data_IF_429402614092
#
_entry.id   IF_429402614092
#
_cell.length_a   1.000
_cell.length_b   1.000
_cell.length_c   1.000
_cell.angle_alpha   90.00
_cell.angle_beta   90.00
_cell.angle_gamma   90.00
#
_symmetry.space_group_name_H-M   'P 1'
#
loop_
_entity.id
_entity.type
_entity.pdbx_description
1 polymer ?
#
# COMPACT_ATOMS: atom_id res chain seq x y z
N UNK A 1 -4.58 -16.80 20.02
CA UNK A 1 -5.78 -16.22 20.57
C UNK A 1 -6.36 -16.12 19.38
N UNK A 2 -7.71 -16.51 19.60
CA UNK A 2 -8.72 -16.44 18.26
C UNK A 2 -9.53 -15.00 18.70
N UNK A 3 -9.47 -13.83 17.88
CA UNK A 3 -10.70 -13.14 18.61
C UNK A 3 -11.12 -12.86 17.22
N UNK A 4 -12.97 -12.46 17.41
CA UNK A 4 -13.78 -12.42 15.94
C UNK A 4 -13.43 -10.92 16.42
N UNK A 5 -13.18 -10.03 15.19
CA UNK A 5 -13.40 -8.95 14.92
C UNK A 5 -14.71 -8.34 14.23
N UNK A 6 -15.67 -7.45 14.35
CA UNK A 6 -16.64 -7.01 13.44
C UNK A 6 -15.86 -5.87 12.41
N UNK A 7 -16.69 -5.84 10.72
CA UNK A 7 -16.12 -4.98 10.32
C UNK A 7 -17.33 -4.11 9.77
N UNK A 8 -17.00 -2.75 10.14
CA UNK A 8 -18.17 -2.22 9.88
C UNK A 8 -18.85 -1.38 8.67
N UNK A 9 -19.88 -1.33 8.36
CA UNK A 9 -20.54 -1.16 7.09
C UNK A 9 -19.52 -0.23 5.96
N UNK A 10 -18.42 0.24 6.38
CA UNK A 10 -17.57 1.27 5.37
C UNK A 10 -16.46 0.40 4.96
N UNK A 11 -16.29 -0.86 5.66
CA UNK A 11 -15.10 -1.60 5.82
C UNK A 11 -13.60 -1.12 6.84
N UNK A 12 -14.05 -0.95 8.06
CA UNK A 12 -13.45 -0.54 8.29
C UNK A 12 -13.26 -1.81 9.85
N UNK A 13 -12.15 -2.08 9.88
CA UNK A 13 -11.69 -3.79 10.90
C UNK A 13 -11.37 -2.96 12.19
N UNK A 14 -12.04 -2.76 13.40
CA UNK A 14 -11.71 -2.96 14.70
C UNK A 14 -10.68 -3.61 15.16
N UNK A 15 -9.81 -3.21 15.19
CA UNK A 15 -8.79 -4.52 16.65
C UNK A 15 -9.01 -4.24 18.00
N UNK A 16 -8.65 -5.28 18.46
CA UNK A 16 -8.74 -4.99 19.72
C UNK A 16 -7.54 -4.46 20.13
N UNK A 17 -7.39 -3.82 21.33
CA UNK A 17 -5.95 -3.11 21.53
C UNK A 17 -4.95 -3.55 22.40
N UNK A 18 -5.09 -4.75 22.74
CA UNK A 18 -4.09 -5.71 22.99
C UNK A 18 -3.40 -6.44 21.89
N UNK A 19 -3.86 -6.53 20.62
CA UNK A 19 -3.28 -6.48 18.95
C UNK A 19 -2.33 -5.14 19.07
N UNK A 20 -2.79 -3.78 19.15
CA UNK A 20 -2.40 -2.79 18.57
C UNK A 20 -1.34 -2.01 19.72
N UNK A 21 -1.39 -2.90 21.33
CA UNK A 21 -0.17 -2.15 21.83
C UNK A 21 1.33 -2.39 21.63
N UNK A 22 1.66 -3.49 20.48
CA UNK A 22 2.21 -3.91 19.99
C UNK A 22 3.21 -2.69 19.05
N UNK A 23 2.14 -1.92 18.39
CA UNK A 23 2.15 -1.50 17.31
C UNK A 23 1.71 0.49 17.55
N UNK A 24 3.08 0.96 17.39
CA UNK A 24 2.90 2.39 17.38
C UNK A 24 1.27 2.45 16.85
N UNK A 25 0.50 3.93 17.18
CA UNK A 25 -0.04 4.52 16.26
C UNK A 25 -0.11 5.34 15.27
N UNK A 26 -0.92 5.19 13.92
CA UNK A 26 -0.51 5.64 12.91
C UNK A 26 0.40 5.05 12.25
N UNK A 27 0.99 3.69 12.54
CA UNK A 27 2.01 3.09 11.77
C UNK A 27 0.80 2.09 10.19
N UNK A 28 1.54 2.30 9.41
CA UNK A 28 0.90 1.54 7.93
C UNK A 28 1.20 0.47 8.03
N UNK A 29 -0.29 -0.92 7.59
CA UNK A 29 -0.07 -2.23 7.61
C UNK A 29 0.04 -2.79 6.16
N UNK A 30 0.74 -3.50 5.80
CA UNK A 30 0.37 -4.30 4.65
C UNK A 30 -0.76 -6.00 4.39
N UNK A 31 -1.52 -5.63 3.51
CA UNK A 31 -1.96 -6.07 3.34
C UNK A 31 -1.86 -7.47 2.32
N UNK A 32 -2.14 -8.84 3.13
CA UNK A 32 -1.91 -9.91 2.23
C UNK A 32 -3.41 -10.57 1.98
N UNK A 33 -4.17 -10.56 1.06
CA UNK A 33 -5.48 -11.41 0.77
C UNK A 33 -5.14 -12.75 -0.46
N UNK A 34 -5.46 -13.84 1.01
CA UNK A 34 -5.41 -14.87 0.38
C UNK A 34 -7.27 -15.31 0.63
N UNK A 35 -7.58 -16.22 -0.40
CA UNK A 35 -9.25 -16.31 -0.32
C UNK A 35 -10.25 -16.42 0.60
N UNK A 36 -10.18 -16.99 2.01
CA UNK A 36 -10.53 -16.51 3.16
C UNK A 36 -9.76 -15.86 4.18
N UNK A 37 -8.80 -14.87 3.98
CA UNK A 37 -7.72 -14.60 5.13
C UNK A 37 -6.96 -13.60 5.03
N UNK A 38 -6.63 -12.22 5.49
CA UNK A 38 -6.34 -11.30 5.43
C UNK A 38 -5.28 -10.92 6.43
N UNK A 39 -3.99 -11.76 5.97
CA UNK A 39 -3.27 -10.93 6.75
C UNK A 39 -2.75 -9.81 6.78
N UNK A 40 -2.39 -8.97 7.81
CA UNK A 40 -1.88 -7.96 8.47
C UNK A 40 -0.43 -7.68 8.66
N UNK A 41 0.09 -6.88 8.24
CA UNK A 41 1.89 -6.44 8.74
C UNK A 41 2.04 -5.26 8.75
N UNK A 42 2.32 -5.04 9.97
CA UNK A 42 3.05 -3.78 10.48
C UNK A 42 4.19 -3.48 9.47
N UNK A 43 4.07 -1.79 9.40
CA UNK A 43 5.26 -1.25 8.51
C UNK A 43 6.37 -1.06 9.86
N UNK A 44 7.38 -1.54 10.40
CA UNK A 44 8.14 -0.54 11.36
C UNK A 44 8.84 -0.07 9.99
N UNK A 45 9.64 1.20 10.82
CA UNK A 45 10.45 2.12 10.24
C UNK A 45 11.81 1.74 10.41
N UNK A 46 11.97 0.18 11.11
CA UNK A 46 13.24 0.24 11.59
C UNK A 46 13.05 -1.60 10.46
N UNK A 47 14.16 -2.03 9.56
CA UNK A 47 14.06 -2.93 9.18
C UNK A 47 14.21 -4.54 10.23
N UNK A 48 13.81 -4.97 10.89
CA UNK A 48 13.39 -5.70 12.16
C UNK A 48 12.42 -5.95 12.10
N UNK A 49 11.60 -6.72 11.42
CA UNK A 49 10.17 -7.50 11.60
C UNK A 49 9.78 -7.83 13.25
N UNK A 50 9.24 -7.15 14.23
CA UNK A 50 8.61 -8.14 14.63
C UNK A 50 8.40 -9.63 14.65
N UNK A 51 9.30 -10.27 15.48
CA UNK A 51 8.62 -11.74 15.69
C UNK A 51 7.66 -12.29 15.22
N UNK A 52 7.89 -13.19 14.07
CA UNK A 52 6.47 -14.26 14.07
C UNK A 52 6.09 -14.35 12.45
N UNK A 53 6.30 -13.71 11.84
CA UNK A 53 5.90 -13.81 10.02
C UNK A 53 6.83 -13.24 8.92
N UNK A 54 7.27 -13.67 8.30
CA UNK A 54 8.45 -13.92 6.80
C UNK A 54 9.00 -12.40 7.29
N UNK A 55 10.42 -12.23 7.72
CA UNK A 55 10.58 -10.86 6.50
C UNK A 55 10.65 -10.58 5.54
N UNK A 56 9.41 -9.56 5.16
CA UNK A 56 8.93 -8.47 3.96
C UNK A 56 10.49 -8.19 3.85
N UNK A 57 11.63 -8.27 3.35
CA UNK A 57 12.42 -8.14 2.68
C UNK A 57 12.23 -6.30 1.91
N UNK A 58 12.18 -5.52 2.89
CA UNK A 58 11.97 -4.39 2.23
C UNK A 58 12.88 -3.94 1.47
N UNK A 59 12.66 -4.23 0.15
CA UNK A 59 13.73 -3.91 -1.03
C UNK A 59 13.76 -2.55 -1.34
N UNK A 60 14.72 -1.30 -1.54
CA UNK A 60 14.99 -0.79 -1.59
C UNK A 60 13.81 0.02 -3.05
N UNK A 61 13.34 1.30 -2.79
CA UNK A 61 12.12 1.08 -3.79
C UNK A 61 13.36 2.04 -5.15
N UNK A 62 12.93 1.16 -6.09
CA UNK A 62 13.00 1.28 -7.87
C UNK A 62 14.06 2.82 -7.40
N UNK A 63 13.17 3.99 -7.28
CA UNK A 63 13.39 5.27 -7.40
C UNK A 63 14.61 5.72 -6.60
N UNK A 64 14.73 5.00 -5.55
CA UNK A 64 15.95 5.28 -4.50
C UNK A 64 17.16 4.91 -5.35
N UNK A 65 17.36 3.75 -5.86
CA UNK A 65 18.86 3.11 -6.27
C UNK A 65 18.41 3.37 -7.85
N UNK A 66 18.09 3.30 -8.45
CA UNK A 66 17.55 3.33 -10.55
C UNK A 66 18.28 4.96 -10.52
N UNK A 67 19.28 5.04 -11.60
CA UNK A 67 20.01 5.73 -12.55
C UNK A 67 19.13 6.38 -13.48
N UNK A 68 19.21 7.95 -13.64
CA UNK A 68 18.60 8.48 -14.52
C UNK A 68 17.72 8.10 -15.74
N UNK A 69 19.22 6.95 -16.13
CA UNK A 69 18.80 6.04 -17.68
C UNK A 69 17.39 5.19 -17.49
N UNK A 70 17.88 4.83 -16.70
CA UNK A 70 17.00 3.38 -15.69
C UNK A 70 15.34 3.66 -15.57
N UNK A 71 15.38 5.24 -15.03
CA UNK A 71 14.56 6.10 -14.45
C UNK A 71 13.35 6.20 -15.52
N UNK A 72 14.24 7.14 -16.70
CA UNK A 72 13.29 7.14 -18.55
C UNK A 72 12.93 5.74 -18.87
N UNK A 73 13.94 5.11 -18.68
CA UNK A 73 13.37 3.66 -19.42
C UNK A 73 12.09 3.40 -19.00
N UNK A 74 11.67 3.41 -17.18
CA UNK A 74 10.72 2.94 -16.54
C UNK A 74 9.50 4.03 -16.86
N UNK A 75 9.71 5.31 -17.35
CA UNK A 75 8.57 5.63 -17.35
C UNK A 75 8.11 5.04 -18.68
N UNK A 76 9.36 5.53 -19.89
CA UNK A 76 8.78 5.53 -21.03
C UNK A 76 7.86 4.16 -21.34
N UNK A 77 8.03 3.20 -20.78
CA UNK A 77 7.15 1.73 -20.48
C UNK A 77 5.92 1.96 -19.86
N UNK A 78 6.22 2.70 -18.82
CA UNK A 78 4.57 2.79 -18.21
C UNK A 78 3.22 4.02 -19.16
N UNK A 79 4.33 5.00 -19.74
CA UNK A 79 3.59 5.75 -20.58
C UNK A 79 2.92 4.63 -22.31
N UNK A 80 3.82 3.56 -22.44
CA UNK A 80 3.69 2.64 -23.19
C UNK A 80 2.70 1.81 -22.97
N UNK A 81 2.39 1.60 -21.66
CA UNK A 81 1.63 1.05 -21.28
C UNK A 81 -0.18 1.39 -20.95
N UNK A 82 0.34 2.43 -21.13
CA UNK A 82 -1.33 3.06 -20.82
C UNK A 82 -1.69 4.42 -21.98
N UNK A 83 -1.81 3.63 -23.07
CA UNK A 83 -1.94 3.88 -24.31
C UNK A 83 -3.03 3.94 -24.61
N UNK A 84 -3.92 2.95 -23.98
CA UNK A 84 -5.65 3.28 -23.33
C UNK A 84 -5.93 3.64 -22.67
N UNK A 85 -5.43 5.13 -22.14
CA UNK A 85 -6.31 5.52 -21.03
C UNK A 85 -7.78 5.99 -21.49
N UNK A 86 -8.59 6.17 -20.08
CA UNK A 86 -9.96 6.20 -20.28
C UNK A 86 -10.34 7.85 -21.52
N UNK A 87 -9.05 8.18 -22.43
CA UNK A 87 -9.97 9.34 -23.53
C UNK A 87 -9.95 9.98 -22.65
N UNK A 88 -9.73 10.70 -21.35
CA UNK A 88 -10.53 11.67 -20.87
C UNK A 88 -10.32 13.26 -21.82
N UNK A 89 -11.87 13.90 -21.82
CA UNK A 89 -11.26 15.38 -22.05
C UNK A 89 -10.80 16.03 -21.63
N UNK A 90 -9.86 17.08 -22.21
CA UNK A 90 -8.98 17.89 -21.47
C UNK A 90 -9.33 18.71 -20.40
N UNK A 91 -11.01 18.90 -20.20
CA UNK A 91 -11.59 19.36 -19.48
C UNK A 91 -11.13 18.94 -17.76
N UNK A 92 -11.13 17.53 -17.42
CA UNK A 92 -11.22 16.45 -16.75
C UNK A 92 -9.71 16.35 -15.90
N UNK A 93 -8.83 17.07 -16.69
CA UNK A 93 -7.51 17.36 -16.43
C UNK A 93 -7.03 18.59 -15.82
N UNK A 94 -7.97 19.16 -15.79
CA UNK A 94 -8.18 20.61 -14.91
C UNK A 94 -8.14 20.47 -13.46
N UNK A 95 -7.69 21.40 -12.78
CA UNK A 95 -7.52 21.28 -11.35
C UNK A 95 -9.05 21.51 -10.37
N UNK A 96 -9.63 22.21 -11.43
CA UNK A 96 -11.29 22.78 -11.37
C UNK A 96 -12.10 21.10 -10.98
N UNK A 97 -11.74 20.64 -12.14
CA UNK A 97 -12.63 19.29 -12.23
C UNK A 97 -12.52 17.98 -11.37
N UNK A 98 -11.69 18.42 -10.44
CA UNK A 98 -11.17 17.12 -9.21
C UNK A 98 -12.11 17.50 -7.90
N UNK A 99 -12.94 18.65 -7.80
CA UNK A 99 -13.76 19.10 -6.82
C UNK A 99 -15.41 19.26 -7.09
N UNK A 100 -15.43 19.11 -8.46
CA UNK A 100 -17.07 18.98 -8.43
C UNK A 100 -17.28 17.58 -8.42
#
# INVERSE_FOLDING_TARGET
MKAIVEISENGTIQLPRELLAQVRRGTPYWVQAEEAKLTLTPVTQTGQLGTGVAAVKQETPFWATATTAERIAAFQRWVDSHKSGPGLPLAALRRESIYE
#
